data_IF_145192327424
#
_entry.id   IF_145192327424
#
_cell.length_a   1.000
_cell.length_b   1.000
_cell.length_c   1.000
_cell.angle_alpha   90.00
_cell.angle_beta   90.00
_cell.angle_gamma   90.00
#
_symmetry.space_group_name_H-M   'P 1'
#
loop_
_entity.id
_entity.type
_entity.pdbx_description
1 polymer ?
#
# COMPACT_ATOMS: atom_id res chain seq x y z
N UNK A 1 1.52 -9.96 12.92
CA UNK A 1 2.25 -9.29 12.16
C UNK A 1 1.91 -8.12 11.74
N UNK A 2 3.32 -6.98 11.60
CA UNK A 2 2.45 -5.69 11.09
C UNK A 2 1.84 -5.72 9.75
N UNK A 3 1.08 -4.95 10.01
CA UNK A 3 -0.03 -4.68 8.46
C UNK A 3 1.23 -4.07 7.57
N UNK A 4 2.12 -3.17 8.36
CA UNK A 4 3.25 -2.19 7.40
C UNK A 4 4.07 -3.32 6.96
N UNK A 5 4.80 -4.34 7.65
CA UNK A 5 5.80 -5.39 6.74
C UNK A 5 5.10 -6.39 5.59
N UNK A 6 3.78 -6.49 5.88
CA UNK A 6 3.06 -7.24 4.61
C UNK A 6 2.67 -6.55 3.56
N UNK A 7 2.54 -5.13 3.94
CA UNK A 7 3.17 -4.09 2.52
C UNK A 7 3.40 -3.71 1.81
N UNK A 8 4.70 -3.93 2.68
CA UNK A 8 5.97 -3.72 1.91
C UNK A 8 6.14 -4.85 0.89
N UNK A 9 6.24 -6.28 2.01
CA UNK A 9 6.27 -7.40 0.64
C UNK A 9 5.45 -7.30 -0.01
N UNK A 10 4.33 -6.82 -0.07
CA UNK A 10 3.22 -6.90 -1.11
C UNK A 10 3.62 -6.01 -2.53
N UNK A 11 3.87 -5.03 -1.68
CA UNK A 11 4.63 -3.52 -3.20
C UNK A 11 4.98 -4.15 -4.02
N UNK A 12 6.15 -4.93 -3.11
CA UNK A 12 7.57 -5.11 -3.80
C UNK A 12 7.30 -6.40 -4.75
N UNK A 13 6.35 -7.13 -4.43
CA UNK A 13 6.02 -8.28 -5.53
C UNK A 13 5.11 -7.95 -6.44
N UNK A 14 4.19 -7.71 -6.07
CA UNK A 14 2.74 -7.25 -7.16
C UNK A 14 3.71 -5.99 -8.21
N UNK A 15 4.13 -5.22 -7.72
CA UNK A 15 4.56 -4.32 -8.16
C UNK A 15 5.98 -4.48 -9.28
N UNK A 16 6.65 -5.40 -8.97
CA UNK A 16 7.63 -5.81 -9.36
C UNK A 16 9.29 -4.72 -9.01
N UNK A 17 8.92 -4.23 -8.00
CA UNK A 17 9.95 -3.69 -7.74
C UNK A 17 11.55 -4.04 -7.68
N UNK A 18 12.24 -3.02 -8.27
CA UNK A 18 13.81 -3.59 -7.88
C UNK A 18 14.25 -2.95 -6.52
N UNK A 19 13.55 -3.76 -5.39
CA UNK A 19 14.50 -2.88 -4.32
C UNK A 19 13.87 -4.57 -3.33
N UNK A 20 14.66 -4.34 -2.22
CA UNK A 20 14.05 -5.26 -1.23
C UNK A 20 12.64 -4.52 -0.15
N UNK A 21 11.80 -5.45 0.45
CA UNK A 21 10.64 -4.76 1.37
C UNK A 21 11.51 -3.93 2.28
N UNK A 22 12.61 -4.27 2.87
CA UNK A 22 12.91 -3.88 4.24
C UNK A 22 13.64 -2.13 3.53
N UNK A 23 13.87 -1.84 2.65
CA UNK A 23 14.36 -0.68 1.98
C UNK A 23 13.04 0.47 1.75
N UNK A 24 11.62 0.29 2.17
CA UNK A 24 10.67 0.59 2.40
C UNK A 24 10.72 1.19 3.52
N UNK A 25 10.19 2.50 3.65
CA UNK A 25 10.55 3.15 4.66
C UNK A 25 8.48 3.88 5.14
N UNK A 26 8.22 3.41 6.03
CA UNK A 26 6.53 3.61 6.76
C UNK A 26 6.17 5.43 5.97
N UNK A 27 7.01 5.85 6.15
CA UNK A 27 6.35 7.59 6.42
C UNK A 27 6.94 8.12 4.73
N UNK A 28 7.64 7.42 4.03
CA UNK A 28 8.03 7.76 2.54
C UNK A 28 6.89 7.70 1.84
N UNK A 29 6.81 8.67 0.75
CA UNK A 29 6.10 8.85 -0.01
C UNK A 29 6.83 7.59 -1.07
N UNK A 30 5.09 6.94 -1.46
CA UNK A 30 5.95 5.64 -2.64
C UNK A 30 5.94 6.19 -3.89
N UNK A 31 5.64 7.23 -4.59
CA UNK A 31 6.26 8.14 -5.45
C UNK A 31 7.44 8.01 -5.64
N UNK A 32 8.56 8.34 -4.22
CA UNK A 32 10.06 7.95 -4.65
C UNK A 32 10.37 7.01 -4.92
N UNK A 33 9.46 5.56 -4.56
CA UNK A 33 9.85 4.33 -5.31
C UNK A 33 9.61 4.11 -6.60
N UNK A 34 8.62 4.96 -7.31
CA UNK A 34 8.72 4.80 -8.61
C UNK A 34 7.46 4.34 -9.03
N UNK A 35 6.57 4.24 -7.81
CA UNK A 35 4.93 3.89 -7.69
C UNK A 35 4.33 5.45 -7.90
N UNK A 36 3.32 4.71 -9.59
CA UNK A 36 2.88 6.00 -10.20
C UNK A 36 0.81 5.64 -9.76
N UNK A 37 -0.03 6.39 -10.85
CA UNK A 37 -1.14 6.05 -10.76
C UNK A 37 -1.49 4.90 -11.18
N UNK A 38 -0.96 4.29 -11.83
CA UNK A 38 -0.75 3.08 -12.49
C UNK A 38 -0.65 2.15 -11.77
N UNK A 39 0.58 2.12 -10.82
CA UNK A 39 0.59 0.95 -9.91
C UNK A 39 -0.30 1.00 -8.43
N UNK A 40 -0.53 2.53 -8.68
CA UNK A 40 -1.42 2.24 -6.91
C UNK A 40 -2.74 1.46 -7.18
N UNK A 41 -3.42 1.35 -8.29
CA UNK A 41 -4.49 0.51 -9.00
C UNK A 41 -4.27 -0.70 -8.35
N UNK A 42 -3.01 -1.14 -9.18
CA UNK A 42 -2.58 -2.60 -9.46
C UNK A 42 -2.40 -3.00 -7.19
N UNK A 43 -2.15 -1.88 -6.49
CA UNK A 43 -1.53 -2.34 -5.40
C UNK A 43 -2.90 -2.42 -4.76
N UNK A 44 -3.82 -1.20 -4.85
CA UNK A 44 -5.10 -1.45 -4.18
C UNK A 44 -5.73 -2.56 -4.39
N UNK A 45 -6.08 -2.88 -5.70
CA UNK A 45 -6.61 -4.67 -6.16
C UNK A 45 -5.91 -5.42 -5.08
N UNK A 46 -4.75 -5.62 -4.79
CA UNK A 46 -3.86 -6.78 -3.83
C UNK A 46 -4.00 -6.57 -2.82
N UNK A 47 -4.30 -5.41 -2.53
CA UNK A 47 -4.63 -5.16 -1.04
C UNK A 47 -5.76 -5.80 -0.51
N UNK A 48 -7.18 -5.42 -1.67
CA UNK A 48 -8.47 -6.09 -1.19
C UNK A 48 -8.47 -7.36 -1.20
N UNK A 49 -7.23 -8.08 -2.24
CA UNK A 49 -7.32 -9.84 -1.43
C UNK A 49 -6.45 -9.85 -0.69
N UNK A 50 -5.65 -9.64 -0.43
CA UNK A 50 -4.98 -9.92 0.48
C UNK A 50 -5.34 -9.96 2.01
N UNK A 51 -5.99 -8.33 2.45
CA UNK A 51 -6.94 -8.43 3.61
C UNK A 51 -7.81 -8.36 3.90
N UNK A 52 -8.80 -8.91 2.67
CA UNK A 52 -10.13 -8.88 2.12
C UNK A 52 -10.94 -7.76 3.29
N UNK A 53 -10.31 -6.54 2.60
CA UNK A 53 -11.10 -5.72 2.26
C UNK A 53 -11.15 -4.71 1.37
N UNK A 54 -12.25 -3.93 1.57
CA UNK A 54 -13.07 -3.08 0.41
C UNK A 54 -12.45 -1.94 0.72
N UNK A 55 -12.22 -1.11 -0.23
CA UNK A 55 -12.04 0.08 -0.74
C UNK A 55 -13.50 1.16 -1.44
N UNK A 56 -14.03 1.89 -0.87
CA UNK A 56 -14.78 2.65 -1.46
C UNK A 56 -13.68 4.02 -2.03
N UNK A 57 -14.70 4.54 -3.05
CA UNK A 57 -14.00 5.75 -3.96
C UNK A 57 -14.02 6.82 -2.73
N UNK A 58 -14.38 6.77 -1.90
CA UNK A 58 -13.73 8.04 -0.83
C UNK A 58 -12.33 7.22 -0.05
N UNK A 59 -12.17 6.80 -0.25
CA UNK A 59 -10.89 6.03 0.71
C UNK A 59 -10.01 6.02 -0.32
N UNK A 60 -9.75 6.36 -1.78
CA UNK A 60 -8.88 6.77 -2.69
C UNK A 60 -8.92 7.68 -2.65
N UNK A 61 -7.63 8.29 -2.24
CA UNK A 61 -7.07 9.79 -2.11
C UNK A 61 -5.55 9.75 -1.90
N UNK A 62 -5.18 11.04 -2.25
CA UNK A 62 -3.72 11.15 -2.50
C UNK A 62 -3.39 11.03 -1.37
N UNK A 63 -3.97 11.84 -0.12
CA UNK A 63 -3.55 11.22 1.42
C UNK A 63 -3.26 9.91 1.98
N UNK A 64 -4.58 8.78 1.15
CA UNK A 64 -4.37 7.57 1.75
C UNK A 64 -3.93 6.71 1.28
N UNK A 65 -3.30 7.41 0.00
CA UNK A 65 -2.31 6.41 -0.92
C UNK A 65 -1.01 6.95 -1.17
N UNK A 66 -0.76 7.35 -0.36
CA UNK A 66 0.74 8.36 -0.06
C UNK A 66 1.87 7.79 0.46
N UNK A 67 1.74 6.90 1.11
CA UNK A 67 2.97 6.10 2.15
C UNK A 67 2.40 4.62 2.37
N UNK A 68 2.72 3.62 3.04
CA UNK A 68 2.83 2.59 3.89
C UNK A 68 2.18 2.96 5.00
N UNK A 69 2.62 4.04 5.90
CA UNK A 69 1.62 4.11 7.04
C UNK A 69 0.30 4.84 6.76
N UNK A 70 0.07 5.12 5.74
CA UNK A 70 -1.24 6.04 5.12
C UNK A 70 -2.31 4.55 4.75
N UNK A 71 -1.37 3.92 4.22
CA UNK A 71 -2.64 2.26 3.45
C UNK A 71 -2.61 1.97 5.02
N UNK A 72 -1.85 1.68 5.92
CA UNK A 72 -1.78 0.56 6.75
C UNK A 72 -3.02 1.07 8.00
N UNK A 73 -3.03 2.53 7.94
CA UNK A 73 -4.20 2.91 8.97
C UNK A 73 -4.97 3.07 8.35
N UNK A 74 -5.58 2.65 6.55
CA UNK A 74 -6.74 2.78 6.12
C UNK A 74 -7.28 1.43 6.16
N UNK A 75 -6.18 0.33 6.19
CA UNK A 75 -6.58 -1.30 6.25
C UNK A 75 -7.12 -1.43 7.56
N UNK A 76 -6.39 -0.82 8.85
CA UNK A 76 -6.67 -0.64 10.13
C UNK A 76 -8.20 -0.27 10.20
N UNK A 77 -8.03 0.87 9.78
CA UNK A 77 -9.97 1.12 10.26
C UNK A 77 -11.12 0.21 9.80
N UNK A 78 -10.60 -0.61 8.04
CA UNK A 78 -11.42 -1.13 7.44
C UNK A 78 -11.84 -2.51 8.12
N UNK A 79 -10.49 -2.90 9.29
CA UNK A 79 -10.65 -4.18 9.92
C UNK A 79 -11.20 -4.23 10.98
N UNK A 80 -11.22 -2.73 11.49
CA UNK A 80 -11.64 -2.77 12.95
C UNK A 80 -13.02 -2.26 13.10
#
# INVERSE_FOLDING_TARGET
>A
MAIESELKELIVERLFLDLDPSEIEDETELAEYGVDSFLLLELIVAMEEMFEVQFEQADITTETLKSVKALADLIRSKKE
#
